data_IF_920606624910
#
_entry.id   IF_920606624910
#
_cell.length_a   1.000
_cell.length_b   1.000
_cell.length_c   1.000
_cell.angle_alpha   90.00
_cell.angle_beta   90.00
_cell.angle_gamma   90.00
#
_symmetry.space_group_name_H-M   'P 1'
#
loop_
_entity.id
_entity.type
_entity.pdbx_description
1 polymer ?
#
# COMPACT_ATOMS: atom_id res chain seq x y z
N UNK A 1 28.31 5.41 3.01
CA UNK A 1 27.51 5.50 3.81
C UNK A 1 25.79 5.49 4.00
N UNK A 2 26.24 6.38 4.71
CA UNK A 2 24.72 7.66 4.97
C UNK A 2 23.94 8.22 3.49
N UNK A 3 24.58 8.85 2.68
CA UNK A 3 24.12 8.64 1.62
C UNK A 3 23.35 7.75 0.60
N UNK A 4 23.54 6.80 0.92
CA UNK A 4 23.21 5.85 0.12
C UNK A 4 22.08 5.01 0.62
N UNK A 5 21.86 5.03 2.16
CA UNK A 5 20.57 4.69 3.15
C UNK A 5 19.41 5.56 2.92
N UNK A 6 20.24 7.55 3.07
CA UNK A 6 18.98 8.25 2.57
C UNK A 6 18.49 8.26 1.37
N UNK A 7 19.23 8.05 0.13
CA UNK A 7 18.40 7.55 -1.36
C UNK A 7 17.96 6.32 -1.04
N UNK A 8 17.99 4.93 -0.44
CA UNK A 8 16.62 3.93 -0.43
C UNK A 8 15.60 4.65 0.33
N UNK A 9 15.55 5.44 1.24
CA UNK A 9 14.88 5.54 2.12
C UNK A 9 13.32 6.82 1.27
N UNK A 10 14.39 7.29 0.32
CA UNK A 10 13.84 8.44 0.11
C UNK A 10 13.15 7.81 -1.66
N UNK A 11 13.72 6.92 -2.39
CA UNK A 11 13.12 6.03 -3.33
C UNK A 11 12.00 5.18 -2.76
N UNK A 12 11.82 4.47 -1.76
CA UNK A 12 11.23 3.35 -1.35
C UNK A 12 9.73 4.19 -0.57
N UNK A 13 10.06 5.29 0.04
CA UNK A 13 8.70 6.39 0.31
C UNK A 13 8.36 6.85 -0.53
N UNK A 14 8.92 7.35 -1.62
CA UNK A 14 7.55 7.56 -3.19
C UNK A 14 7.30 6.78 -3.98
N UNK A 15 7.73 4.90 -3.85
CA UNK A 15 6.82 3.97 -4.63
C UNK A 15 6.31 3.94 -3.68
N UNK A 16 5.81 3.65 -2.02
CA UNK A 16 5.19 3.13 -1.21
C UNK A 16 3.82 4.11 -1.55
N UNK A 17 4.03 5.70 -1.33
CA UNK A 17 2.91 6.82 -1.77
C UNK A 17 2.41 6.57 -2.98
N UNK A 18 3.48 6.36 -3.89
CA UNK A 18 2.63 6.35 -5.07
C UNK A 18 1.79 5.10 -5.33
N UNK A 19 2.31 3.64 -4.60
CA UNK A 19 1.45 2.48 -4.66
C UNK A 19 0.03 2.97 -3.42
N UNK A 20 0.19 3.32 -2.38
CA UNK A 20 -0.80 4.15 -1.95
C UNK A 20 -1.81 4.66 -2.42
N UNK A 21 -1.65 5.66 -2.78
CA UNK A 21 -2.74 7.17 -3.72
C UNK A 21 -3.37 5.72 -4.72
N UNK A 22 -2.48 5.17 -5.14
CA UNK A 22 -2.73 4.47 -6.93
C UNK A 22 -3.88 3.12 -6.29
N UNK A 23 -4.12 2.58 -4.69
CA UNK A 23 -4.53 1.58 -4.29
C UNK A 23 -6.18 2.43 -4.07
N UNK A 24 -6.02 3.37 -3.53
CA UNK A 24 -7.04 4.21 -3.24
C UNK A 24 -8.15 4.64 -4.31
N UNK A 25 -7.33 5.24 -5.67
CA UNK A 25 -7.63 5.50 -6.78
C UNK A 25 -8.78 4.27 -7.06
N UNK A 26 -7.79 2.90 -7.31
CA UNK A 26 -8.37 1.97 -8.12
C UNK A 26 -10.18 1.03 -6.55
N UNK A 27 -9.71 1.26 -5.93
CA UNK A 27 -10.74 1.36 -4.65
C UNK A 27 -11.96 2.06 -5.09
N UNK A 28 -12.13 3.34 -5.47
CA UNK A 28 -12.39 4.55 -5.20
C UNK A 28 -13.43 3.90 -7.19
N UNK A 29 -12.57 3.77 -7.63
CA UNK A 29 -12.88 3.17 -9.12
C UNK A 29 -14.09 2.03 -9.34
N UNK A 30 -13.74 0.99 -8.25
CA UNK A 30 -14.43 0.04 -8.05
C UNK A 30 -15.63 -0.14 -7.17
N UNK A 31 -15.56 0.85 -6.26
CA UNK A 31 -17.20 1.30 -5.42
C UNK A 31 -18.09 2.19 -6.40
N UNK A 32 -17.42 3.53 -7.42
CA UNK A 32 -17.91 3.90 -8.25
C UNK A 32 -18.70 3.12 -9.67
N UNK A 33 -17.95 2.18 -10.32
CA UNK A 33 -18.22 1.47 -11.54
C UNK A 33 -19.36 0.73 -10.62
N UNK A 34 -19.05 -0.22 -9.70
CA UNK A 34 -20.23 -0.98 -8.85
C UNK A 34 -21.36 -0.46 -8.87
N UNK A 35 -21.32 0.86 -9.04
CA UNK A 35 -22.59 1.78 -8.56
C UNK A 35 -23.16 2.33 -9.79
N UNK A 36 -22.33 2.57 -10.71
CA UNK A 36 -22.81 2.83 -12.00
C UNK A 36 -22.70 1.49 -13.22
N UNK A 37 -22.93 0.14 -12.72
CA UNK A 37 -23.23 -1.30 -13.43
C UNK A 37 -22.29 -0.80 -14.86
N UNK A 38 -20.73 -0.59 -14.34
CA UNK A 38 -19.62 -1.09 -14.84
C UNK A 38 -19.82 -2.52 -15.38
N UNK A 39 -19.46 -2.76 -17.17
CA UNK A 39 -19.08 -4.09 -17.21
C UNK A 39 -18.53 -5.09 -16.28
N UNK A 40 -19.45 -6.36 -15.87
CA UNK A 40 -18.42 -6.90 -15.02
C UNK A 40 -17.09 -7.26 -15.48
N UNK A 41 -16.37 -7.86 -16.38
CA UNK A 41 -15.00 -7.70 -16.76
C UNK A 41 -14.13 -6.41 -16.47
N UNK A 42 -14.65 -5.36 -16.62
CA UNK A 42 -14.08 -4.36 -15.88
C UNK A 42 -14.03 -4.41 -14.19
N UNK A 43 -14.99 -4.71 -13.89
CA UNK A 43 -15.39 -4.60 -12.54
C UNK A 43 -14.07 -5.63 -11.69
N UNK A 44 -14.12 -7.14 -12.77
CA UNK A 44 -12.95 -8.00 -12.02
C UNK A 44 -11.31 -7.68 -12.21
N UNK A 45 -11.37 -6.58 -13.04
CA UNK A 45 -9.71 -6.47 -13.76
C UNK A 45 -9.86 -4.85 -12.93
N UNK A 46 -10.36 -4.27 -12.40
CA UNK A 46 -9.69 -3.43 -11.13
C UNK A 46 -10.00 -4.23 -9.93
N UNK A 47 -10.48 -4.95 -9.65
CA UNK A 47 -10.69 -6.03 -8.67
C UNK A 47 -9.31 -6.72 -8.34
N UNK A 48 -8.63 -7.34 -9.61
CA UNK A 48 -7.29 -8.36 -9.71
C UNK A 48 -6.14 -6.83 -9.42
N UNK A 49 -6.46 -5.57 -10.13
CA UNK A 49 -5.32 -4.10 -9.88
C UNK A 49 -5.22 -4.24 -8.09
N UNK A 50 -6.54 -3.73 -7.80
CA UNK A 50 -6.44 -3.67 -6.62
C UNK A 50 -5.83 -4.82 -5.33
N UNK A 51 -5.78 -5.91 -5.44
CA UNK A 51 -5.12 -7.06 -5.21
C UNK A 51 -4.04 -7.11 -5.50
N UNK A 52 -3.51 -6.81 -6.54
CA UNK A 52 -2.02 -6.58 -6.78
C UNK A 52 -1.20 -5.80 -6.20
N UNK A 53 -1.98 -4.42 -6.33
CA UNK A 53 -1.05 -3.43 -5.87
C UNK A 53 -1.19 -3.02 -4.28
N UNK A 54 -1.93 -3.78 -3.68
CA UNK A 54 -2.16 -3.74 -2.00
C UNK A 54 -1.57 -4.49 -1.58
N UNK A 55 -1.24 -5.50 -2.46
CA UNK A 55 0.19 -6.93 -2.24
C UNK A 55 1.62 -5.82 -2.25
N UNK A 56 1.37 -5.39 -3.26
CA UNK A 56 3.03 -4.70 -3.56
C UNK A 56 3.05 -3.63 -2.57
N UNK A 57 1.93 -2.81 -2.32
CA UNK A 57 2.22 -1.72 -1.18
C UNK A 57 2.62 -2.50 0.38
N UNK A 58 1.67 -3.43 0.09
CA UNK A 58 2.06 -3.88 2.04
C UNK A 58 3.39 -4.59 1.82
N UNK A 59 4.46 -5.31 1.45
CA UNK A 59 5.40 -5.45 1.18
C UNK A 59 6.33 -4.45 1.53
N UNK A 60 5.96 -3.74 0.40
CA UNK A 60 6.75 -2.22 0.37
C UNK A 60 6.78 -1.33 1.91
N UNK A 61 5.87 -1.56 2.66
CA UNK A 61 5.54 -0.89 3.54
C UNK A 61 6.17 -1.75 4.51
N UNK A 62 5.97 -3.10 4.70
CA UNK A 62 6.76 -3.50 5.65
C UNK A 62 8.20 -3.46 5.82
N UNK A 63 8.90 -3.04 4.34
CA UNK A 63 10.25 -3.17 3.93
C UNK A 63 10.26 -1.03 4.78
N UNK A 64 10.09 -0.26 4.06
CA UNK A 64 9.82 1.18 5.15
C UNK A 64 9.67 1.46 6.48
N UNK A 65 9.20 0.29 7.09
CA UNK A 65 8.62 0.63 8.54
C UNK A 65 10.35 -0.12 8.92
N UNK A 66 10.85 -1.45 8.57
CA UNK A 66 12.26 -1.73 8.96
C UNK A 66 13.21 -1.08 8.49
N UNK A 67 12.87 -0.02 7.55
CA UNK A 67 14.38 1.03 7.27
C UNK A 67 13.99 1.78 8.53
N UNK A 68 12.99 2.39 8.81
CA UNK A 68 12.71 3.78 9.44
C UNK A 68 13.05 2.87 11.19
N UNK A 69 12.96 2.12 11.64
CA UNK A 69 13.12 1.23 12.90
C UNK A 69 14.76 1.61 12.94
N UNK A 70 15.39 0.64 12.23
CA UNK A 70 16.92 0.55 11.90
C UNK A 70 17.36 1.60 11.88
N UNK A 71 17.28 2.54 10.57
CA UNK A 71 17.69 3.82 10.88
C UNK A 71 17.97 4.40 12.02
N UNK A 72 16.37 4.77 12.40
CA UNK A 72 15.92 5.32 14.02
C UNK A 72 16.85 5.08 14.99
N UNK A 73 17.06 3.94 15.17
CA UNK A 73 17.84 2.96 16.35
C UNK A 73 19.38 3.82 15.87
N UNK A 74 19.98 3.51 14.77
CA UNK A 74 21.16 3.97 14.73
C UNK A 74 21.44 5.64 14.82
N UNK A 75 20.82 6.53 14.29
CA UNK A 75 20.72 7.48 14.42
C UNK A 75 20.32 8.28 16.02
N UNK A 76 19.58 7.90 17.04
CA UNK A 76 18.78 7.97 18.45
C UNK A 76 17.86 9.48 17.68
N UNK A 77 17.68 8.95 17.00
CA UNK A 77 16.27 9.96 16.33
C UNK A 77 15.25 9.21 15.53
N UNK A 78 13.86 8.88 16.15
CA UNK A 78 13.25 8.17 15.07
C UNK A 78 11.61 9.67 14.73
N UNK A 79 11.66 9.36 13.55
CA UNK A 79 11.12 10.40 12.74
C UNK A 79 9.01 9.82 13.22
N UNK A 80 8.90 9.48 14.72
CA UNK A 80 7.74 9.15 14.88
C UNK A 80 6.48 9.00 13.93
N UNK A 81 6.17 10.62 13.58
CA UNK A 81 5.23 10.70 12.63
C UNK A 81 5.02 10.39 11.05
N UNK A 82 6.50 10.04 10.71
CA UNK A 82 6.67 9.12 9.63
C UNK A 82 6.16 7.89 9.54
N UNK A 83 6.49 7.13 10.80
CA UNK A 83 6.48 6.07 11.34
C UNK A 83 5.12 5.12 11.55
N UNK A 84 4.43 6.33 12.16
CA UNK A 84 2.75 6.15 12.08
C UNK A 84 2.05 6.17 11.24
N UNK A 85 2.56 7.20 10.03
CA UNK A 85 1.96 7.61 8.81
C UNK A 85 2.36 6.11 7.61
N UNK A 86 3.44 5.31 7.84
CA UNK A 86 3.36 4.16 7.47
C UNK A 86 3.13 3.29 7.49
N UNK A 87 2.78 2.77 8.94
CA UNK A 87 2.27 1.94 9.56
C UNK A 87 0.27 1.80 9.55
N UNK A 88 -0.28 2.99 9.38
CA UNK A 88 -1.47 3.32 9.16
C UNK A 88 -1.78 2.90 7.72
N UNK A 89 -1.28 3.21 6.68
CA UNK A 89 -1.30 2.75 5.65
C UNK A 89 -0.90 1.28 4.87
N UNK A 90 0.09 0.86 5.67
CA UNK A 90 0.47 -0.19 5.32
C UNK A 90 -1.02 -0.83 6.32
N UNK A 91 -1.47 -0.90 7.03
CA UNK A 91 -2.67 -1.25 8.34
C UNK A 91 -4.29 -1.38 7.03
N UNK A 92 -3.94 -0.20 6.56
CA UNK A 92 -5.21 0.17 5.56
C UNK A 92 -4.97 -1.10 4.52
N UNK A 93 -3.60 -0.87 3.75
CA UNK A 93 -3.64 -1.84 2.40
C UNK A 93 -3.70 -2.83 2.43
N UNK A 94 -3.40 -3.58 4.13
CA UNK A 94 -3.38 -5.03 4.62
C UNK A 94 -5.38 -5.15 4.91
N UNK A 95 -6.12 -4.14 5.45
CA UNK A 95 -7.29 -4.48 5.40
C UNK A 95 -8.34 -4.62 4.04
N UNK A 96 -7.43 -4.06 3.19
CA UNK A 96 -8.31 -3.78 1.67
C UNK A 96 -7.62 -5.55 1.24
N UNK A 97 -6.84 -5.74 1.40
CA UNK A 97 -5.80 -7.35 0.50
C UNK A 97 -7.35 -8.16 1.82
N UNK A 98 -7.39 -8.62 2.27
CA UNK A 98 -8.34 -9.61 3.53
C UNK A 98 -9.22 -8.99 2.95
N UNK A 99 -10.21 -7.99 2.82
CA UNK A 99 -11.21 -7.82 1.83
C UNK A 99 -11.53 -8.10 0.71
N UNK A 100 -10.64 -8.03 0.10
CA UNK A 100 -10.53 -8.78 -1.23
C UNK A 100 -10.60 -9.85 -1.76
N UNK A 101 -9.69 -10.79 -0.35
CA UNK A 101 -9.70 -12.08 -0.60
C UNK A 101 -10.40 -12.35 -0.17
N UNK A 102 -11.41 -12.03 1.00
CA UNK A 102 -12.47 -12.61 1.23
C UNK A 102 -13.55 -12.76 -0.27
N UNK A 103 -13.93 -11.46 -0.20
CA UNK A 103 -14.78 -11.34 -1.64
C UNK A 103 -14.33 -12.30 -2.45
N UNK A 104 -13.49 -12.14 -3.11
CA UNK A 104 -12.81 -13.12 -4.26
C UNK A 104 -13.00 -14.46 -3.73
N UNK A 105 -13.24 -15.61 -2.67
CA UNK A 105 -13.89 -16.63 -2.31
C UNK A 105 -15.08 -16.65 -2.90
N UNK A 106 -15.69 -15.85 -2.77
CA UNK A 106 -17.59 -15.77 -3.42
C UNK A 106 -17.70 -15.28 -4.65
N UNK A 107 -16.97 -14.54 -5.12
CA UNK A 107 -16.70 -14.42 -6.50
C UNK A 107 -15.72 -15.60 -7.49
N UNK A 108 -15.25 -16.55 -6.87
CA UNK A 108 -15.07 -18.02 -7.64
C UNK A 108 -15.53 -18.85 -7.78
#
# INVERSE_FOLDING_TARGET
MVKSVNFVIFTTRKIFIFLFISVSILLFLYIIGNRQEFLDSTQIFIFKLILYSSSLDFIIGIILISVYITAGIKVKRINAAKLIFSLLATFFCLGILITVKFISVWLA
#
